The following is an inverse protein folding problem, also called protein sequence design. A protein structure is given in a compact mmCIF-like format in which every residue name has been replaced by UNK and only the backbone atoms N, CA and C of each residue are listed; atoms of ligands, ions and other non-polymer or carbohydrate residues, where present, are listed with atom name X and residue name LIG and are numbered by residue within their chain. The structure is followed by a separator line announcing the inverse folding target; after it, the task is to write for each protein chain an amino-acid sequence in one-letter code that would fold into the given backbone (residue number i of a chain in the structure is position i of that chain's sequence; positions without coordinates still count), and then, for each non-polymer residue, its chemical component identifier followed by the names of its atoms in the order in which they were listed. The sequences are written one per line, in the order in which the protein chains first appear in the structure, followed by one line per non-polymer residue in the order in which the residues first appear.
data_IF_982854234598
#
_entry.id   IF_982854234598
#
_cell.length_a   1.000
_cell.length_b   1.000
_cell.length_c   1.000
_cell.angle_alpha   90.00
_cell.angle_beta   90.00
_cell.angle_gamma   90.00
#
_symmetry.space_group_name_H-M   'P 1'
#
loop_
_entity.id
_entity.type
_entity.pdbx_description
1 polymer ?
#
# COMPACT_ATOMS: atom_id res chain seq x y z
N UNK A 1 -8.09 36.84 22.53
CA UNK A 1 -8.11 35.88 21.87
C UNK A 1 -8.18 34.72 22.13
N UNK A 2 -9.30 34.12 21.94
CA UNK A 2 -9.64 32.26 22.19
C UNK A 2 -8.81 31.83 20.81
N UNK A 3 -7.50 31.18 21.81
CA UNK A 3 -6.61 30.51 20.30
C UNK A 3 -7.44 29.11 20.54
N UNK A 4 -7.78 28.89 19.53
CA UNK A 4 -9.00 27.75 19.28
C UNK A 4 -7.65 26.74 18.18
N UNK A 5 -7.26 25.62 19.27
CA UNK A 5 -6.71 24.63 18.28
C UNK A 5 -7.56 23.42 18.27
N UNK A 6 -7.01 22.34 17.40
CA UNK A 6 -7.70 21.15 17.19
C UNK A 6 -6.52 20.03 16.95
N UNK A 7 -6.82 18.69 17.17
CA UNK A 7 -6.14 17.46 17.09
C UNK A 7 -7.07 16.96 16.97
N UNK A 8 -6.72 15.89 15.42
CA UNK A 8 -7.28 15.04 14.98
C UNK A 8 -6.42 13.74 14.67
N UNK A 9 -6.88 12.44 14.85
CA UNK A 9 -6.45 11.46 14.41
C UNK A 9 -7.01 10.84 12.75
N UNK A 10 -6.57 10.26 12.46
CA UNK A 10 -7.07 8.76 11.30
C UNK A 10 -6.16 7.95 11.16
N UNK A 11 -6.36 6.65 10.77
CA UNK A 11 -5.98 5.85 10.31
C UNK A 11 -6.47 5.21 9.07
N UNK A 12 -5.25 5.00 8.47
CA UNK A 12 -4.67 4.67 7.05
C UNK A 12 -5.52 3.74 6.88
N UNK A 13 -6.09 2.79 5.40
CA UNK A 13 -6.20 1.22 5.10
C UNK A 13 -5.37 0.31 5.20
N UNK A 14 -3.96 0.75 5.24
CA UNK A 14 -2.70 -0.32 5.33
C UNK A 14 -2.15 -0.13 6.70
N UNK A 15 -3.15 0.34 7.88
CA UNK A 15 -2.52 0.65 9.40
C UNK A 15 -1.75 1.83 9.79
N UNK A 16 -1.69 2.71 8.72
CA UNK A 16 -0.73 3.56 8.85
C UNK A 16 -1.80 4.78 10.09
N UNK A 17 -0.81 5.34 11.30
CA UNK A 17 -1.41 6.18 11.75
C UNK A 17 -0.75 7.66 11.44
N UNK A 18 -1.89 8.89 11.73
CA UNK A 18 -1.88 10.27 11.03
C UNK A 18 -2.79 10.69 12.20
N UNK A 19 -2.11 11.90 12.15
CA UNK A 19 -2.52 13.32 13.42
C UNK A 19 -2.24 14.49 12.78
N UNK A 20 -3.46 15.76 12.72
CA UNK A 20 -3.48 16.90 12.22
C UNK A 20 -2.93 17.86 13.56
N UNK A 21 -2.33 18.73 14.10
CA UNK A 21 -2.54 19.60 15.06
C UNK A 21 -2.88 20.77 14.34
N UNK A 22 -3.49 21.76 14.53
CA UNK A 22 -3.74 22.94 13.63
C UNK A 22 -4.56 24.10 14.74
N UNK A 23 -4.14 25.43 14.91
CA UNK A 23 -3.79 26.39 15.60
C UNK A 23 -4.14 27.73 14.39
N UNK A 24 -4.90 28.32 15.26
CA UNK A 24 -5.89 29.56 14.56
C UNK A 24 -4.09 30.52 14.28
N UNK A 25 -4.09 31.14 13.06
CA UNK A 25 -3.21 31.54 12.48
C UNK A 25 -1.68 30.94 12.51
N UNK A 26 -1.73 29.88 12.69
CA UNK A 26 -0.65 28.78 12.35
C UNK A 26 -0.35 27.94 11.00
N UNK A 27 0.14 27.66 10.55
CA UNK A 27 0.20 26.35 9.42
C UNK A 27 0.09 25.41 10.09
N UNK A 28 -1.17 24.55 9.87
CA UNK A 28 -0.44 22.80 10.43
C UNK A 28 -0.12 22.24 10.26
N UNK A 29 -0.29 21.25 11.28
CA UNK A 29 1.12 20.11 11.12
C UNK A 29 0.24 18.96 11.07
N UNK A 30 1.03 18.02 10.12
CA UNK A 30 0.67 16.37 10.15
C UNK A 30 1.90 15.96 10.17
N UNK A 31 1.50 15.02 11.28
CA UNK A 31 2.30 13.86 11.64
C UNK A 31 2.10 12.84 11.20
N UNK A 32 2.77 11.25 10.37
CA UNK A 32 2.82 10.19 10.07
C UNK A 32 3.68 9.66 10.77
N UNK A 33 2.86 8.12 11.29
CA UNK A 33 3.67 6.72 11.55
C UNK A 33 3.80 5.86 11.16
N UNK A 34 4.79 5.87 10.47
CA UNK A 34 5.05 4.47 9.55
C UNK A 34 5.09 3.19 10.15
N UNK A 35 4.71 1.99 9.13
CA UNK A 35 4.63 1.03 10.23
C UNK A 35 6.50 0.10 10.45
N UNK A 36 7.18 1.13 10.74
CA UNK A 36 8.19 0.94 10.71
C UNK A 36 8.77 1.68 12.19
N UNK A 37 7.58 1.95 12.91
CA UNK A 37 7.95 3.79 14.04
C UNK A 37 8.13 4.66 13.57
N UNK A 38 8.59 4.78 12.34
CA UNK A 38 9.68 6.31 12.11
C UNK A 38 8.63 7.36 12.04
N UNK A 39 8.60 8.39 12.53
CA UNK A 39 7.77 9.91 12.47
C UNK A 39 8.30 10.66 11.65
N UNK A 40 7.24 10.87 10.07
CA UNK A 40 7.69 11.71 9.50
C UNK A 40 6.53 12.91 9.34
N UNK A 41 6.79 14.12 9.55
CA UNK A 41 6.24 15.22 9.58
C UNK A 41 5.74 16.41 8.13
N UNK A 42 4.41 16.94 7.84
CA UNK A 42 4.37 17.67 7.01
C UNK A 42 3.74 18.58 7.46
N UNK A 43 3.87 20.19 7.00
CA UNK A 43 3.56 21.32 6.96
C UNK A 43 1.93 21.46 5.92
N UNK A 44 1.15 21.66 6.22
CA UNK A 44 -0.31 21.94 5.34
C UNK A 44 0.31 23.61 4.51
N UNK A 45 0.10 23.35 3.90
CA UNK A 45 0.36 24.76 2.94
C UNK A 45 -0.19 26.32 3.35
N UNK A 46 -1.13 26.14 3.88
CA UNK A 46 -2.33 27.63 4.58
C UNK A 46 -2.39 27.81 6.07
N UNK A 47 -2.80 29.07 6.18
CA UNK A 47 -3.37 29.57 7.35
C UNK A 47 -4.87 30.22 7.35
N UNK A 48 -5.32 29.28 8.39
CA UNK A 48 -6.85 30.09 8.77
C UNK A 48 -7.00 31.19 10.52
N UNK A 49 -7.48 31.79 9.96
CA UNK A 49 -7.34 33.35 11.05
C UNK A 49 -8.40 32.16 12.16
N UNK A 50 -9.70 31.80 12.08
CA UNK A 50 -10.46 31.21 13.55
C UNK A 50 -10.42 29.94 12.96
N UNK A 51 -9.78 28.94 13.25
CA UNK A 51 -10.15 27.56 12.82
C UNK A 51 -11.55 26.74 13.82
N UNK A 52 -12.31 26.46 13.32
CA UNK A 52 -13.18 25.79 14.14
C UNK A 52 -13.03 24.22 14.12
N UNK A 53 -12.70 23.61 12.89
CA UNK A 53 -11.91 21.96 13.25
C UNK A 53 -10.86 22.16 11.90
N UNK A 54 -9.64 20.91 12.54
CA UNK A 54 -9.15 20.50 11.73
C UNK A 54 -9.05 19.28 11.29
N UNK A 55 -9.50 18.70 10.23
CA UNK A 55 -9.59 16.73 10.30
C UNK A 55 -9.33 16.82 9.19
N UNK A 56 -8.58 15.27 9.18
CA UNK A 56 -8.34 14.54 8.10
C UNK A 56 -8.78 13.08 7.47
N UNK A 57 -8.55 12.53 6.84
CA UNK A 57 -9.03 11.36 6.50
C UNK A 57 -8.01 11.17 5.24
N UNK A 58 -7.85 9.18 5.09
CA UNK A 58 -7.36 9.10 4.24
C UNK A 58 -8.06 8.03 2.89
N UNK A 59 -8.11 8.37 2.03
CA UNK A 59 -8.52 7.32 1.13
C UNK A 59 -8.04 6.37 0.67
N UNK A 60 -8.53 4.90 0.23
CA UNK A 60 -8.28 3.42 -0.09
C UNK A 60 -6.76 3.30 -0.28
N UNK A 61 -6.50 4.34 -1.60
CA UNK A 61 -5.38 4.68 -2.17
C UNK A 61 -4.12 5.72 -1.71
N UNK A 62 -4.50 6.11 -0.63
CA UNK A 62 -3.58 6.23 0.67
C UNK A 62 -2.96 8.40 0.00
N UNK A 63 -4.25 8.47 -0.18
CA UNK A 63 -4.63 10.25 -1.18
C UNK A 63 -4.56 10.52 0.89
N UNK A 64 -4.10 11.57 1.42
CA UNK A 64 -4.14 12.05 2.42
C UNK A 64 -5.16 13.21 2.07
N UNK A 65 -6.44 13.65 2.92
CA UNK A 65 -6.86 14.84 2.81
C UNK A 65 -7.22 15.60 4.52
N UNK A 66 -7.18 16.89 3.72
CA UNK A 66 -7.25 17.63 5.08
C UNK A 66 -8.23 18.48 4.91
N UNK A 67 -9.26 19.30 5.64
CA UNK A 67 -10.08 19.70 6.27
C UNK A 67 -9.51 20.77 7.05
N UNK A 68 -10.02 22.47 6.68
CA UNK A 68 -9.54 23.52 7.81
C UNK A 68 -10.72 24.46 7.22
N UNK A 69 -11.75 23.84 8.27
CA UNK A 69 -12.95 24.49 8.00
C UNK A 69 -12.80 25.63 9.50
N UNK A 70 -13.27 26.97 8.96
CA UNK A 70 -13.25 27.99 9.33
C UNK A 70 -14.36 28.61 10.01
N UNK A 71 -14.50 29.31 11.02
CA UNK A 71 -15.28 30.90 11.19
C UNK A 71 -15.01 31.93 10.84
N UNK A 72 -16.52 32.48 9.89
CA UNK A 72 -16.32 34.02 9.15
C UNK A 72 -15.02 34.04 8.05
N UNK A 73 -14.73 32.82 7.48
CA UNK A 73 -13.84 32.81 6.40
C UNK A 73 -14.34 31.82 5.47
N UNK A 74 -13.51 31.56 4.51
CA UNK A 74 -13.53 30.50 3.41
C UNK A 74 -12.63 28.92 4.00
N UNK A 75 -13.19 28.18 4.64
CA UNK A 75 -12.91 27.11 4.76
C UNK A 75 -12.31 26.17 3.91
N UNK A 76 -11.34 25.73 3.69
CA UNK A 76 -10.36 24.62 3.09
C UNK A 76 -10.48 23.21 2.98
N UNK A 77 -10.24 22.73 1.47
CA UNK A 77 -10.22 21.59 1.87
C UNK A 77 -8.93 21.38 0.75
N UNK A 78 -8.25 20.77 1.19
CA UNK A 78 -6.58 20.17 0.50
C UNK A 78 -6.64 18.83 0.81
N UNK A 79 -6.06 17.96 -0.26
CA UNK A 79 -5.53 16.88 -0.43
C UNK A 79 -3.78 16.59 -0.76
N UNK A 80 -2.87 15.73 -0.21
CA UNK A 80 -1.82 15.13 -0.18
C UNK A 80 -1.62 14.15 -1.78
N UNK A 81 -1.13 14.34 -2.66
CA UNK A 81 -0.95 13.80 -4.08
C UNK A 81 0.57 13.52 -4.11
N UNK A 82 1.26 12.43 -4.25
CA UNK A 82 2.40 12.46 -4.67
C UNK A 82 3.48 13.62 -4.12
N UNK A 83 3.67 13.45 -2.72
CA UNK A 83 4.34 14.51 -1.68
C UNK A 83 3.75 16.58 -2.42
N UNK A 84 2.62 16.60 -3.06
CA UNK A 84 2.34 17.67 -3.69
C UNK A 84 1.09 18.15 -2.99
N UNK A 85 0.87 19.17 -1.99
CA UNK A 85 -0.69 19.32 -1.86
C UNK A 85 -1.24 20.22 -3.06
N UNK A 86 -2.46 20.10 -3.05
CA UNK A 86 -3.71 20.36 -4.42
C UNK A 86 -4.70 20.92 -3.30
N UNK A 87 -5.31 22.11 -3.46
CA UNK A 87 -6.77 22.61 -3.22
C UNK A 87 -7.65 21.56 -3.68
N UNK A 88 -8.76 21.07 -2.99
CA UNK A 88 -10.05 20.54 -3.62
C UNK A 88 -10.80 21.35 -3.66
N UNK A 89 -11.01 22.27 -2.54
CA UNK A 89 -11.94 23.28 -2.41
C UNK A 89 -12.37 23.90 -1.22
N UNK A 90 -13.57 24.40 -1.09
CA UNK A 90 -13.94 24.95 0.51
C UNK A 90 -15.13 24.07 0.94
N UNK A 91 -15.12 24.33 2.44
CA UNK A 91 -16.68 23.84 2.70
C UNK A 91 -17.76 24.84 2.79
N UNK A 92 -18.56 24.88 2.53
CA UNK A 92 -19.72 25.55 2.60
C UNK A 92 -20.26 25.88 3.70
N UNK A 93 -19.29 26.07 4.85
CA UNK A 93 -19.92 25.87 6.37
C UNK A 93 -18.72 27.87 6.19
N UNK A 94 -19.49 28.88 5.86
CA UNK A 94 -18.85 29.82 6.81
C UNK A 94 -20.13 30.22 7.94
N UNK A 95 -20.80 29.98 8.40
CA UNK A 95 -21.95 29.69 9.78
C UNK A 95 -22.21 28.65 10.79
N UNK A 96 -21.54 27.61 10.77
CA UNK A 96 -21.82 26.29 11.43
C UNK A 96 -20.92 26.28 12.69
N UNK A 97 -22.02 25.17 14.03
CA UNK A 97 -21.14 25.53 15.32
C UNK A 97 -20.19 24.18 15.07
N UNK A 98 -19.97 23.40 14.33
CA UNK A 98 -18.95 22.33 14.42
C UNK A 98 -19.34 21.59 12.78
N UNK A 99 -18.21 20.86 12.70
CA UNK A 99 -17.89 19.91 11.45
C UNK A 99 -16.69 19.00 11.30
N UNK A 100 -16.89 18.40 10.71
CA UNK A 100 -15.90 17.01 10.58
C UNK A 100 -16.13 16.65 8.85
N UNK A 101 -15.14 15.91 8.54
CA UNK A 101 -14.72 15.28 7.11
C UNK A 101 -14.28 14.12 7.25
N UNK A 102 -14.95 13.38 6.49
CA UNK A 102 -14.52 11.37 6.06
C UNK A 102 -14.10 11.26 4.38
N UNK A 103 -13.44 10.45 4.24
CA UNK A 103 -13.31 9.82 2.97
C UNK A 103 -14.30 8.47 3.25
N UNK A 104 -15.00 8.40 1.78
CA UNK A 104 -15.49 7.07 1.34
C UNK A 104 -15.16 6.76 -0.31
N UNK A 105 -14.37 5.88 -0.68
CA UNK A 105 -13.98 5.50 -2.03
C UNK A 105 -13.45 6.82 -2.70
N UNK A 106 -13.96 7.55 -3.00
CA UNK A 106 -12.96 8.39 -4.17
C UNK A 106 -14.03 9.94 -3.83
N UNK A 107 -14.46 9.94 -2.54
CA UNK A 107 -15.05 11.19 -2.13
C UNK A 107 -14.82 11.82 -0.69
N UNK A 108 -14.71 12.98 -0.53
CA UNK A 108 -14.61 13.48 0.75
C UNK A 108 -16.29 14.02 0.47
N UNK A 109 -16.76 13.50 1.73
CA UNK A 109 -17.89 14.10 2.67
C UNK A 109 -17.47 14.91 3.53
N UNK A 110 -18.28 16.30 3.83
CA UNK A 110 -17.98 17.05 4.71
C UNK A 110 -19.44 17.41 5.46
N UNK A 111 -19.63 17.04 6.53
CA UNK A 111 -20.72 17.01 7.49
C UNK A 111 -20.36 18.45 8.66
N UNK A 112 -21.79 19.43 8.47
CA UNK A 112 -21.83 20.44 9.62
C UNK A 112 -22.92 20.96 10.32
N UNK A 113 -22.93 20.92 11.41
CA UNK A 113 -24.01 21.22 12.01
C UNK A 113 -24.38 22.85 12.13
N UNK A 114 -25.57 23.41 11.12
CA UNK A 114 -25.99 24.32 10.93
C UNK A 114 -26.01 24.98 12.30
N UNK A 115 -26.09 26.03 12.67
CA UNK A 115 -26.00 27.56 13.84
C UNK A 115 -27.89 27.83 13.51
N UNK A 116 -28.15 27.47 14.84
CA UNK A 116 -29.31 27.93 15.82
C UNK A 116 -30.76 26.98 15.07
N UNK A 117 -30.63 26.17 14.48
CA UNK A 117 -31.51 24.90 14.13
C UNK A 117 -30.79 23.39 14.52
N UNK A 118 -29.13 22.93 14.82
CA UNK A 118 -28.64 22.15 14.98
C UNK A 118 -29.25 21.03 14.11
N UNK A 119 -30.02 21.49 12.66
CA UNK A 119 -29.54 20.54 11.58
C UNK A 119 -28.32 20.18 11.11
N UNK A 120 -28.01 19.13 10.67
CA UNK A 120 -27.32 18.46 9.84
C UNK A 120 -27.16 18.71 8.24
N UNK A 121 -26.22 19.15 7.55
CA UNK A 121 -25.63 19.68 6.33
C UNK A 121 -24.95 18.49 5.81
N UNK A 122 -24.71 17.73 4.86
CA UNK A 122 -23.90 17.11 4.36
C UNK A 122 -23.77 17.47 2.94
N UNK A 123 -22.01 17.59 2.42
CA UNK A 123 -21.90 17.91 1.06
C UNK A 123 -20.26 16.96 0.50
N UNK A 124 -20.57 16.91 -0.29
CA UNK A 124 -19.11 15.60 -1.27
C UNK A 124 -18.40 16.80 -1.79
N UNK A 125 -17.26 15.98 -1.83
CA UNK A 125 -16.33 16.77 -3.15
C UNK A 125 -15.43 15.18 -3.83
N UNK A 126 -15.67 14.85 -5.10
CA UNK A 126 -14.90 14.18 -5.85
C UNK A 126 -13.51 14.41 -5.92
N UNK A 127 -12.40 13.54 -5.08
CA UNK A 127 -11.17 13.74 -5.51
C UNK A 127 -10.95 12.98 -6.85
N UNK A 128 -9.88 13.87 -6.99
CA UNK A 128 -9.12 12.80 -8.90
C UNK A 128 -8.98 11.70 -8.67
N UNK A 129 -9.28 11.08 -9.69
CA UNK A 129 -9.06 9.38 -10.06
C UNK A 129 -7.63 9.42 -10.06
N UNK A 130 -6.70 8.66 -9.01
CA UNK A 130 -5.59 8.38 -9.28
C UNK A 130 -5.49 6.62 -9.99
N UNK A 131 -4.90 6.45 -10.79
CA UNK A 131 -4.43 4.91 -11.09
C UNK A 131 -3.42 4.22 -10.61
N UNK A 132 -3.62 3.43 -9.78
CA UNK A 132 -3.52 2.30 -8.96
C UNK A 132 -1.83 1.64 -9.59
N UNK A 133 -1.05 1.63 -8.85
CA UNK A 133 0.35 1.04 -9.83
C UNK A 133 0.10 -0.50 -10.04
N UNK A 134 0.21 -0.85 -11.16
CA UNK A 134 0.47 -2.61 -10.90
C UNK A 134 1.79 -2.95 -10.63
N UNK A 135 2.05 -4.63 -10.76
CA UNK A 135 3.48 -4.58 -11.03
C UNK A 135 3.19 -5.61 -11.89
N UNK A 136 4.14 -5.54 -12.60
CA UNK A 136 3.96 -5.69 -14.61
C UNK A 136 5.79 -6.50 -14.61
N UNK A 137 5.61 -7.54 -15.37
CA UNK A 137 7.08 -8.41 -15.80
C UNK A 137 6.82 -7.09 -17.12
N UNK A 138 8.54 -7.10 -17.23
CA UNK A 138 8.90 -6.21 -18.22
C UNK A 138 8.79 -7.25 -19.34
N UNK A 139 8.47 -6.38 -20.83
CA UNK A 139 8.45 -7.21 -21.92
C UNK A 139 9.32 -8.08 -22.67
N UNK A 140 9.48 -9.24 -22.93
CA UNK A 140 10.11 -9.85 -23.31
C UNK A 140 10.55 -11.28 -22.01
N UNK A 141 10.53 -11.05 -21.55
CA UNK A 141 10.25 -11.99 -20.27
C UNK A 141 9.31 -13.00 -19.98
N UNK A 142 9.64 -14.46 -19.28
CA UNK A 142 8.99 -15.20 -19.25
C UNK A 142 7.89 -15.12 -17.94
N UNK A 143 8.22 -14.41 -17.63
CA UNK A 143 7.84 -14.03 -15.91
C UNK A 143 6.44 -13.58 -16.40
N UNK A 144 5.73 -14.20 -14.83
CA UNK A 144 4.22 -13.66 -14.63
C UNK A 144 4.01 -13.32 -13.65
N UNK A 145 2.83 -12.19 -13.43
CA UNK A 145 2.84 -11.32 -12.27
C UNK A 145 0.99 -11.71 -12.19
N UNK A 146 0.47 -12.86 -11.43
CA UNK A 146 -0.87 -12.87 -11.32
C UNK A 146 -1.24 -13.49 -10.05
N UNK A 147 -2.50 -13.63 -9.76
CA UNK A 147 -3.52 -14.00 -8.88
C UNK A 147 -2.39 -14.07 -7.01
N UNK A 148 -1.61 -12.88 -7.11
CA UNK A 148 -0.64 -12.65 -5.65
C UNK A 148 0.65 -13.39 -5.93
N UNK A 149 0.96 -13.78 -7.13
CA UNK A 149 2.37 -14.79 -7.27
C UNK A 149 2.83 -13.95 -8.15
N UNK A 150 4.24 -14.53 -8.28
CA UNK A 150 5.39 -14.38 -9.46
C UNK A 150 5.91 -15.20 -9.72
N UNK A 151 6.23 -15.84 -10.79
CA UNK A 151 6.18 -17.16 -11.84
C UNK A 151 7.46 -16.87 -12.65
N UNK A 152 8.04 -18.19 -13.10
CA UNK A 152 8.62 -17.66 -14.42
C UNK A 152 9.81 -17.05 -14.25
N UNK A 153 10.33 -16.84 -12.98
CA UNK A 153 11.59 -15.74 -12.81
C UNK A 153 12.48 -17.39 -12.86
N UNK A 154 14.24 -16.70 -13.56
CA UNK A 154 15.09 -17.61 -13.18
C UNK A 154 15.35 -17.78 -12.23
N UNK A 155 16.04 -19.18 -12.24
CA UNK A 155 17.03 -18.90 -11.16
C UNK A 155 18.27 -18.47 -10.66
N UNK A 156 18.77 -18.17 -9.67
CA UNK A 156 19.88 -17.47 -9.02
C UNK A 156 19.52 -15.70 -9.93
N UNK A 157 18.41 -15.28 -9.89
CA UNK A 157 17.92 -13.89 -10.56
C UNK A 157 18.88 -13.05 -9.34
N UNK A 158 19.58 -12.43 -9.96
CA UNK A 158 20.65 -11.65 -9.42
C UNK A 158 20.01 -9.78 -9.03
N UNK A 159 18.59 -9.74 -9.00
CA UNK A 159 17.80 -8.44 -9.19
C UNK A 159 16.46 -8.41 -9.67
N UNK A 160 15.76 -8.44 -9.15
CA UNK A 160 14.24 -8.54 -9.56
C UNK A 160 13.77 -7.54 -10.42
N UNK A 161 14.38 -6.23 -10.65
CA UNK A 161 14.26 -5.22 -10.98
C UNK A 161 14.69 -5.54 -13.21
N UNK A 162 15.60 -6.51 -13.20
CA UNK A 162 15.52 -6.91 -14.57
C UNK A 162 14.54 -7.46 -14.66
N UNK A 163 13.22 -7.96 -14.17
CA UNK A 163 12.32 -8.66 -14.91
C UNK A 163 11.07 -8.23 -14.19
N UNK A 164 10.94 -6.78 -13.15
CA UNK A 164 9.70 -6.41 -12.91
C UNK A 164 9.96 -4.97 -12.78
N UNK A 165 8.77 -4.40 -13.57
CA UNK A 165 8.53 -2.57 -12.90
C UNK A 165 7.20 -2.78 -12.66
N UNK A 166 6.69 -1.43 -11.98
CA UNK A 166 5.74 -0.78 -11.05
C UNK A 166 5.27 0.15 -12.27
N UNK A 167 4.03 0.34 -12.39
CA UNK A 167 3.50 1.13 -13.64
C UNK A 167 3.06 2.53 -12.63
N UNK A 168 2.77 3.58 -13.00
CA UNK A 168 2.02 4.85 -12.70
C UNK A 168 2.65 4.95 -11.43
N UNK A 169 4.23 5.39 -11.58
CA UNK A 169 5.02 5.71 -10.68
C UNK A 169 5.32 4.89 -9.18
N UNK A 170 4.85 4.42 -9.57
CA UNK A 170 4.74 3.27 -8.24
C UNK A 170 6.38 2.30 -8.02
N UNK A 171 6.79 1.77 -7.13
CA UNK A 171 7.68 1.32 -6.98
C UNK A 171 7.70 -0.24 -6.26
N UNK A 172 8.32 -1.80 -5.74
CA UNK A 172 8.65 -2.34 -5.60
C UNK A 172 9.75 -2.40 -4.58
N UNK A 173 9.46 -2.92 -3.54
CA UNK A 173 10.55 -3.79 -2.69
C UNK A 173 10.30 -4.98 -2.71
N UNK A 174 11.98 -5.94 -1.71
CA UNK A 174 11.33 -7.32 -2.07
C UNK A 174 12.69 -7.52 -1.01
N UNK A 175 12.36 -8.75 -0.05
CA UNK A 175 13.10 -9.42 0.52
C UNK A 175 14.18 -10.44 0.45
N UNK A 176 13.47 -11.13 -0.55
CA UNK A 176 14.49 -12.50 -1.41
C UNK A 176 13.80 -12.71 -2.62
N UNK A 177 14.71 -13.41 -3.46
CA UNK A 177 14.78 -13.84 -4.89
C UNK A 177 14.29 -15.41 -5.13
N UNK A 178 14.43 -16.26 -4.00
CA UNK A 178 14.01 -17.22 -3.99
C UNK A 178 11.96 -17.45 -3.73
N UNK A 179 11.92 -18.66 -3.62
CA UNK A 179 10.27 -19.13 -3.56
C UNK A 179 10.13 -18.60 -1.89
N UNK A 180 8.67 -17.90 -1.93
CA UNK A 180 8.33 -17.64 -0.81
C UNK A 180 9.10 -16.14 -0.72
N UNK A 181 9.90 -15.48 -1.43
CA UNK A 181 10.19 -14.25 -0.99
C UNK A 181 8.94 -13.45 -1.60
N UNK A 182 8.87 -12.35 -0.62
CA UNK A 182 7.69 -11.17 -0.64
C UNK A 182 8.33 -9.83 -1.70
N UNK A 183 7.56 -9.72 -2.28
CA UNK A 183 7.71 -8.15 -3.13
C UNK A 183 6.41 -7.58 -3.00
N UNK A 184 6.67 -6.31 -2.46
CA UNK A 184 5.40 -5.44 -2.09
C UNK A 184 5.74 -4.31 -2.70
N UNK A 185 4.38 -3.87 -3.57
CA UNK A 185 4.21 -3.00 -4.72
C UNK A 185 3.54 -2.10 -3.80
N UNK A 186 4.14 -0.50 -3.74
CA UNK A 186 3.60 0.67 -3.03
C UNK A 186 3.18 1.69 -4.49
N UNK A 187 2.07 2.42 -4.09
CA UNK A 187 2.45 3.82 -4.51
C UNK A 187 3.48 4.85 -4.45
N UNK A 188 3.23 5.72 -5.72
CA UNK A 188 4.67 6.62 -5.52
C UNK A 188 4.87 7.38 -3.76
N UNK A 189 3.61 7.88 -3.50
CA UNK A 189 3.69 8.09 -1.77
C UNK A 189 4.02 7.02 -0.76
N UNK A 190 4.36 5.85 -1.05
CA UNK A 190 4.85 4.80 0.05
C UNK A 190 3.52 4.40 0.11
N UNK A 191 2.36 4.00 -0.01
CA UNK A 191 1.50 3.23 0.25
C UNK A 191 1.36 2.11 -0.32
N UNK A 192 1.65 1.34 0.60
CA UNK A 192 1.47 -0.39 0.09
C UNK A 192 0.05 -0.68 -0.13
N UNK A 193 0.28 -1.37 -2.08
CA UNK A 193 -0.86 -1.65 -2.37
C UNK A 193 -1.13 -3.36 -2.59
N UNK A 194 0.05 -3.82 -2.96
CA UNK A 194 -0.50 -5.35 -2.66
C UNK A 194 0.43 -6.28 -2.52
N UNK A 195 1.09 -7.49 -1.65
CA UNK A 195 2.02 -8.23 -1.77
C UNK A 195 1.64 -9.71 -2.36
N UNK A 196 3.16 -9.73 -3.17
CA UNK A 196 3.08 -11.57 -4.29
C UNK A 196 4.05 -12.45 -3.55
N UNK A 197 4.34 -13.41 -3.68
CA UNK A 197 4.89 -13.99 -3.05
C UNK A 197 5.77 -14.78 -4.66
N UNK A 198 6.93 -14.80 -4.21
CA UNK A 198 8.01 -15.39 -4.98
C UNK A 198 7.64 -17.10 -5.65
N UNK A 199 7.44 -17.53 -6.83
CA UNK A 199 7.61 -19.19 -7.22
C UNK A 199 8.43 -19.17 -7.87
N UNK A 200 9.65 -20.43 -7.75
CA UNK A 200 10.31 -20.85 -8.81
C UNK A 200 10.12 -22.01 -9.04
N UNK A 201 9.84 -22.58 -9.97
CA UNK A 201 9.67 -23.95 -10.37
C UNK A 201 11.13 -25.13 -9.33
N UNK A 202 10.88 -25.83 -8.53
CA UNK A 202 12.04 -26.72 -8.43
C UNK A 202 12.17 -25.91 -7.01
N UNK A 203 12.66 -24.84 -7.08
CA UNK A 203 13.43 -24.18 -5.56
C UNK A 203 11.98 -24.20 -4.47
N UNK A 204 12.31 -25.12 -3.58
CA UNK A 204 11.04 -25.58 -2.40
C UNK A 204 11.77 -24.65 -1.39
N UNK A 205 12.97 -24.71 -1.21
CA UNK A 205 14.03 -24.33 -0.16
C UNK A 205 14.20 -22.89 0.07
N UNK A 206 13.63 -21.71 -1.01
CA UNK A 206 13.62 -20.70 -1.25
C UNK A 206 15.30 -20.56 -1.42
N UNK A 207 16.19 -21.16 -1.87
CA UNK A 207 17.78 -20.59 -1.96
C UNK A 207 17.80 -19.64 -3.43
N UNK A 208 16.44 -19.73 -4.67
CA UNK A 208 16.71 -19.09 -5.74
C UNK A 208 17.22 -20.36 -6.43
N UNK A 209 17.31 -21.19 -6.32
CA UNK A 209 17.93 -22.87 -7.20
C UNK A 209 17.27 -23.94 -6.97
N UNK A 210 17.11 -24.18 -8.09
CA UNK A 210 16.29 -25.78 -7.55
C UNK A 210 17.84 -27.26 -7.90
N UNK A 211 17.80 -27.81 -6.87
CA UNK A 211 18.99 -28.42 -6.97
C UNK A 211 18.56 -29.52 -6.33
N UNK A 212 19.31 -30.61 -5.79
CA UNK A 212 19.54 -32.35 -4.88
C UNK A 212 19.17 -32.06 -4.04
N UNK A 213 19.48 -30.86 -3.28
CA UNK A 213 18.32 -30.53 -1.93
C UNK A 213 17.18 -30.10 -1.88
N UNK A 214 16.27 -29.27 -3.00
CA UNK A 214 15.41 -29.34 -3.50
C UNK A 214 14.71 -31.39 -3.45
N UNK A 215 15.28 -31.69 -3.85
CA UNK A 215 14.85 -33.16 -4.39
C UNK A 215 14.71 -33.85 -3.16
N UNK A 216 15.35 -33.50 -2.50
CA UNK A 216 14.95 -34.42 -0.83
C UNK A 216 14.01 -33.94 -0.16
N UNK A 217 14.07 -32.48 -0.19
CA UNK A 217 12.64 -32.00 0.24
C UNK A 217 11.30 -32.34 -0.23
N UNK A 218 11.15 -32.59 -1.86
CA UNK A 218 10.06 -32.94 -2.36
C UNK A 218 9.67 -34.34 -2.07
N UNK A 219 10.41 -35.22 -2.10
CA UNK A 219 10.54 -36.88 -1.76
C UNK A 219 9.79 -36.55 -0.35
N UNK A 220 10.54 -35.88 0.38
CA UNK A 220 10.34 -35.84 1.97
C UNK A 220 8.20 -35.16 1.86
N UNK A 221 8.15 -34.21 1.42
CA UNK A 221 6.81 -34.14 1.57
C UNK A 221 6.03 -34.77 0.52
N UNK A 222 6.17 -35.67 -0.28
CA UNK A 222 5.46 -36.71 -1.28
C UNK A 222 5.40 -37.42 -0.08
N UNK A 223 6.36 -38.32 0.53
CA UNK A 223 6.27 -39.29 1.45
C UNK A 223 5.41 -38.73 2.92
N UNK A 224 4.93 -38.00 2.73
CA UNK A 224 4.13 -36.71 4.04
C UNK A 224 4.64 -36.70 5.35
N UNK A 225 6.27 -36.31 4.82
CA UNK A 225 6.94 -36.28 5.96
C UNK A 225 7.07 -35.19 6.65
N UNK A 226 6.64 -34.09 5.67
CA UNK A 226 6.80 -32.45 5.88
C UNK A 226 5.41 -32.17 5.60
N UNK A 227 5.05 -31.28 6.49
CA UNK A 227 3.70 -30.37 6.17
C UNK A 227 3.80 -28.64 5.71
N UNK A 228 4.27 -28.92 4.16
CA UNK A 228 4.48 -28.07 3.33
C UNK A 228 3.32 -26.63 3.55
N UNK A 229 4.28 -25.41 3.23
CA UNK A 229 3.75 -24.41 2.91
C UNK A 229 2.96 -24.14 1.48
N UNK A 230 1.91 -23.44 1.36
CA UNK A 230 1.50 -22.84 0.10
C UNK A 230 2.19 -23.06 -1.15
N UNK A 231 3.58 -22.06 -1.21
CA UNK A 231 4.41 -21.91 -2.08
C UNK A 231 5.19 -22.83 -2.03
N UNK A 232 5.67 -23.79 -0.88
CA UNK A 232 6.20 -24.86 -1.63
C UNK A 232 5.64 -25.92 -2.52
N UNK A 233 4.38 -26.03 -1.92
CA UNK A 233 3.72 -26.77 -3.22
C UNK A 233 3.31 -26.31 -4.53
N UNK A 234 3.58 -25.16 -4.45
CA UNK A 234 3.71 -24.65 -5.62
C UNK A 234 4.85 -24.75 -6.20
N UNK A 235 5.87 -24.40 -5.66
CA UNK A 235 7.31 -24.67 -6.38
C UNK A 235 7.72 -26.23 -6.46
N UNK A 236 7.42 -27.18 -5.87
CA UNK A 236 7.19 -28.94 -5.87
C UNK A 236 6.64 -29.22 -6.76
N UNK A 237 5.52 -28.54 -7.67
CA UNK A 237 4.77 -29.31 -8.59
C UNK A 237 5.04 -29.00 -10.04
N UNK A 238 6.44 -29.85 -10.19
CA UNK A 238 7.19 -29.45 -11.46
C UNK A 238 6.38 -30.40 -12.50
N UNK A 239 5.87 -30.93 -12.74
CA UNK A 239 5.07 -31.25 -13.73
C UNK A 239 3.81 -30.58 -14.06
N UNK A 240 3.11 -30.00 -13.00
CA UNK A 240 2.12 -29.34 -12.85
C UNK A 240 0.74 -29.81 -12.97
N UNK A 241 0.50 -31.09 -12.36
CA UNK A 241 -0.88 -32.05 -12.68
C UNK A 241 -1.20 -31.89 -11.03
N UNK A 242 -1.19 -30.82 -9.89
CA UNK A 242 -1.55 -30.05 -9.01
C UNK A 242 -1.36 -31.14 -7.79
N UNK A 243 -0.11 -31.87 -7.94
CA UNK A 243 0.03 -33.25 -6.87
C UNK A 243 1.53 -33.05 -6.32
N UNK A 244 2.23 -32.76 -5.36
CA UNK A 244 3.81 -32.84 -5.15
C UNK A 244 3.83 -34.48 -4.94
N UNK A 245 4.71 -35.33 -5.73
CA UNK A 245 4.79 -36.82 -5.49
C UNK A 245 6.62 -37.02 -5.88
N UNK A 246 6.85 -37.89 -5.79
CA UNK A 246 8.02 -38.19 -5.88
C UNK A 246 9.15 -38.26 -7.55
N UNK A 247 8.13 -37.84 -8.61
CA UNK A 247 8.29 -37.52 -9.76
C UNK A 247 8.63 -36.72 -10.43
N UNK A 248 8.16 -35.29 -9.00
CA UNK A 248 8.34 -34.05 -9.25
C UNK A 248 10.09 -33.36 -8.81
N UNK A 249 10.67 -34.54 -7.99
CA UNK A 249 12.15 -34.64 -7.39
C UNK A 249 13.13 -34.87 -8.94
N UNK A 250 12.09 -35.61 -10.32
CA UNK A 250 13.68 -35.38 -11.50
C UNK A 250 13.96 -34.01 -11.93
N UNK A 251 13.05 -32.81 -11.46
CA UNK A 251 13.08 -31.88 -12.31
C UNK A 251 14.58 -31.08 -11.52
N UNK A 252 14.43 -30.69 -10.15
CA UNK A 252 15.65 -30.08 -9.11
C UNK A 252 17.04 -31.56 -9.66
N UNK A 253 16.75 -32.78 -9.71
CA UNK A 253 17.99 -33.20 -9.65
C UNK A 253 18.89 -33.09 -11.50
N UNK A 254 17.70 -32.41 -12.15
CA UNK A 254 18.64 -32.57 -14.05
C UNK A 254 19.13 -30.96 -13.64
N UNK A 255 18.47 -30.17 -13.12
CA UNK A 255 19.21 -29.12 -12.74
C UNK A 255 20.47 -29.17 -12.18
N UNK A 256 20.66 -29.70 -10.81
CA UNK A 256 21.89 -29.65 -10.50
C UNK A 256 22.76 -31.00 -11.10
N UNK A 257 22.90 -31.61 -12.32
CA UNK A 257 23.17 -32.33 -13.18
C UNK A 257 24.28 -31.09 -13.74
N UNK A 258 24.09 -30.08 -14.14
CA UNK A 258 25.00 -29.28 -14.88
C UNK A 258 26.06 -28.42 -14.20
N UNK A 259 26.54 -28.94 -12.71
CA UNK A 259 27.27 -27.83 -11.80
C UNK A 259 28.41 -28.90 -11.17
N UNK A 260 28.40 -30.36 -12.23
CA UNK A 260 29.98 -30.85 -12.08
C UNK A 260 30.87 -30.68 -12.77
#
# INVERSE_FOLDING_TARGET
PLVSSNLHRSIGYNGEYWMIAATSKSKPIIVKVGGDSKVTQYEVPTTITNILEASMDISENGTVCVSLIASGEDSQILYLDSGEWKQLGGSPCSECQAADMTIYRNRVYLGSVLTGTGAISLTYKDLPEKEMPELISIESQTVSVADGYITGLPQRAANLNLFLEATNEGYFKYDNVGTGGQVLLYTADGVLVKRYTIIIKGDVNGDAAADGCDAVLINAAAAGMLSPEECFKLAADTDGDGKVTEKDSEYPINCGAYLL
#
